data_IF_753412711572
#
_entry.id   IF_753412711572
#
_cell.length_a   1.000
_cell.length_b   1.000
_cell.length_c   1.000
_cell.angle_alpha   90.00
_cell.angle_beta   90.00
_cell.angle_gamma   90.00
#
_symmetry.space_group_name_H-M   'P 1'
#
loop_
_entity.id
_entity.type
_entity.pdbx_description
1 polymer ?
#
# COMPACT_ATOMS: atom_id res chain seq x y z
N UNK A 1 13.50 6.63 -8.14
CA UNK A 1 13.84 6.47 -6.60
C UNK A 1 14.68 5.46 -6.81
N UNK A 2 16.19 5.26 -6.31
CA UNK A 2 16.71 4.06 -5.96
C UNK A 2 16.29 3.47 -4.59
N UNK A 3 16.53 1.91 -5.02
CA UNK A 3 16.19 1.20 -3.04
C UNK A 3 17.03 1.89 -2.15
N UNK A 4 18.16 2.55 -2.06
CA UNK A 4 19.21 2.87 -1.51
C UNK A 4 18.92 4.73 -0.64
N UNK A 5 17.54 5.12 -1.22
CA UNK A 5 16.97 6.38 -1.03
C UNK A 5 15.80 5.43 0.10
N UNK A 6 15.27 4.99 -0.34
CA UNK A 6 14.21 3.83 0.79
C UNK A 6 14.25 3.29 2.01
N UNK A 7 15.85 2.53 1.49
CA UNK A 7 16.69 2.19 3.07
C UNK A 7 16.79 3.45 4.12
N UNK A 8 17.65 5.02 3.60
CA UNK A 8 17.72 5.68 4.19
C UNK A 8 16.72 6.43 5.18
N UNK A 9 15.99 6.63 4.41
CA UNK A 9 14.29 7.05 5.21
C UNK A 9 13.71 5.82 5.74
N UNK A 10 13.58 4.81 5.73
CA UNK A 10 13.48 3.87 6.50
C UNK A 10 14.04 3.99 8.34
N UNK A 11 15.15 4.06 7.95
CA UNK A 11 16.41 4.19 9.27
C UNK A 11 15.96 5.27 9.63
N UNK A 12 15.91 6.64 8.93
CA UNK A 12 15.70 8.27 9.53
C UNK A 12 14.46 8.16 10.11
N UNK A 13 13.62 7.74 9.89
CA UNK A 13 12.05 7.56 10.73
C UNK A 13 12.16 6.31 12.00
N UNK A 14 12.38 5.16 11.83
CA UNK A 14 12.93 4.36 13.17
C UNK A 14 13.81 5.50 13.68
N UNK A 15 14.62 5.53 13.54
CA UNK A 15 15.86 6.72 14.36
C UNK A 15 15.00 7.40 15.36
N UNK A 16 14.10 8.49 14.62
CA UNK A 16 13.25 9.35 14.96
C UNK A 16 12.22 8.55 16.24
N UNK A 17 11.87 7.56 15.73
CA UNK A 17 10.74 6.99 17.09
C UNK A 17 11.86 6.07 18.17
N UNK A 18 12.66 6.01 18.19
CA UNK A 18 13.31 5.57 19.08
C UNK A 18 13.82 7.04 19.98
N UNK A 19 14.82 8.01 19.15
CA UNK A 19 14.90 9.41 19.83
C UNK A 19 14.03 10.06 20.42
N UNK A 20 12.79 9.63 20.37
CA UNK A 20 11.13 10.17 21.19
C UNK A 20 10.71 9.75 22.44
N UNK A 21 11.57 8.09 22.21
CA UNK A 21 11.24 7.73 23.50
C UNK A 21 12.22 8.03 24.72
N UNK A 22 11.88 8.40 25.94
CA UNK A 22 12.90 8.70 27.49
C UNK A 22 13.75 8.26 27.95
N UNK A 23 13.12 6.59 27.16
CA UNK A 23 14.39 5.55 28.03
C UNK A 23 15.51 5.49 27.28
N UNK A 24 16.07 5.82 25.93
CA UNK A 24 16.79 6.19 24.80
C UNK A 24 17.64 7.21 25.00
N UNK A 25 16.78 8.23 25.86
CA UNK A 25 17.44 9.71 25.93
C UNK A 25 19.21 9.94 25.99
N UNK A 26 19.44 8.57 27.01
CA UNK A 26 21.40 9.05 26.46
C UNK A 26 21.75 7.77 26.03
N UNK A 27 21.29 7.10 24.83
CA UNK A 27 21.48 6.54 23.44
C UNK A 27 21.79 7.36 22.75
N UNK A 28 23.49 6.97 21.94
CA UNK A 28 24.22 7.27 20.91
C UNK A 28 23.44 6.19 19.68
N UNK A 29 22.07 6.83 19.16
CA UNK A 29 21.08 6.39 18.28
C UNK A 29 21.73 6.99 16.68
N UNK A 30 22.72 5.76 15.95
CA UNK A 30 22.91 6.09 14.80
C UNK A 30 22.03 5.51 13.50
N UNK A 31 22.09 5.72 12.33
CA UNK A 31 21.93 5.05 11.22
C UNK A 31 23.03 4.31 10.42
N UNK A 32 22.71 2.96 8.92
CA UNK A 32 23.81 2.38 8.91
C UNK A 32 25.24 3.11 8.10
N UNK A 33 24.29 4.11 7.90
CA UNK A 33 25.61 5.15 6.74
C UNK A 33 25.75 5.95 7.41
N UNK A 34 27.34 5.87 8.08
CA UNK A 34 27.85 7.41 8.18
C UNK A 34 28.95 7.31 9.09
N UNK A 35 28.98 5.90 9.93
CA UNK A 35 30.00 6.08 11.20
C UNK A 35 30.72 4.65 11.08
N UNK A 36 32.12 4.87 11.17
CA UNK A 36 33.03 3.79 11.73
C UNK A 36 32.54 3.09 12.78
N UNK A 37 32.01 1.97 13.07
CA UNK A 37 31.41 1.42 14.49
C UNK A 37 32.31 1.34 15.41
N UNK A 38 34.00 1.29 15.43
CA UNK A 38 34.79 1.50 16.50
C UNK A 38 34.48 2.42 17.44
N UNK A 39 34.15 3.83 17.40
CA UNK A 39 34.51 5.15 18.06
C UNK A 39 33.22 5.15 18.86
N UNK A 40 32.32 4.58 18.64
CA UNK A 40 30.95 4.58 19.16
C UNK A 40 30.65 4.50 20.54
N UNK A 41 29.91 5.30 21.35
CA UNK A 41 30.42 5.68 22.98
C UNK A 41 29.06 4.50 23.30
N UNK A 42 28.92 3.67 24.62
CA UNK A 42 27.99 3.11 24.90
C UNK A 42 27.17 4.04 25.59
N UNK A 43 25.88 3.09 26.09
CA UNK A 43 25.09 2.45 25.47
C UNK A 43 24.66 3.27 23.49
N UNK A 44 24.93 2.07 23.16
CA UNK A 44 24.23 2.51 21.32
C UNK A 44 23.01 1.84 21.27
N UNK A 45 22.67 2.42 20.11
CA UNK A 45 21.28 1.58 19.39
C UNK A 45 21.73 2.20 17.27
N UNK A 46 21.81 1.20 16.48
CA UNK A 46 22.03 1.08 15.87
C UNK A 46 20.70 1.09 14.48
N UNK A 47 20.52 1.36 13.93
CA UNK A 47 19.34 0.85 12.74
C UNK A 47 19.67 0.79 11.83
N UNK A 48 19.32 -0.32 11.26
CA UNK A 48 19.75 -0.79 9.68
C UNK A 48 18.79 -1.07 8.70
N UNK A 49 18.51 -0.79 7.61
CA UNK A 49 17.86 -1.12 6.68
C UNK A 49 18.66 -2.22 5.68
N UNK A 50 18.53 -3.36 6.00
CA UNK A 50 18.95 -4.18 4.78
C UNK A 50 18.16 -4.93 3.86
N UNK A 51 18.36 -5.50 2.84
CA UNK A 51 17.91 -6.20 1.41
C UNK A 51 17.10 -5.00 1.14
N UNK A 52 16.11 -5.99 0.15
CA UNK A 52 15.24 -5.23 -0.73
C UNK A 52 15.09 -5.18 -2.49
N UNK A 53 14.32 -6.53 -2.27
CA UNK A 53 13.96 -7.30 -3.62
C UNK A 53 12.47 -6.18 -3.46
N UNK A 54 12.14 -6.16 -4.99
CA UNK A 54 10.68 -5.39 -5.04
C UNK A 54 10.07 -6.55 -5.23
N UNK A 55 8.54 -6.42 -4.46
CA UNK A 55 7.94 -7.32 -3.83
C UNK A 55 7.39 -8.31 -5.47
N UNK A 56 7.10 -7.35 -6.08
CA UNK A 56 6.44 -7.72 -7.35
C UNK A 56 7.73 -6.85 -8.55
N UNK A 57 7.91 -7.30 -9.46
CA UNK A 57 8.82 -6.49 -10.30
C UNK A 57 7.60 -5.21 -11.06
N UNK A 58 8.29 -4.65 -11.22
CA UNK A 58 7.34 -3.14 -11.72
C UNK A 58 6.83 -1.94 -10.69
N UNK A 59 6.55 -3.05 -9.49
CA UNK A 59 5.42 -2.17 -8.60
C UNK A 59 6.24 -1.22 -7.65
N UNK A 60 7.44 -1.04 -7.86
CA UNK A 60 8.02 0.16 -7.00
C UNK A 60 8.06 -0.49 -5.23
N UNK A 61 7.11 -1.49 -4.89
CA UNK A 61 7.31 -2.69 -3.81
C UNK A 61 8.24 -2.58 -3.33
N UNK A 62 9.05 -2.41 -2.10
CA UNK A 62 10.15 -3.61 -1.62
C UNK A 62 10.02 -3.92 -0.45
N UNK A 63 10.45 -5.39 -0.32
CA UNK A 63 10.34 -6.09 0.97
C UNK A 63 11.80 -5.53 1.51
N UNK A 64 11.97 -4.91 2.61
CA UNK A 64 13.09 -4.35 3.50
C UNK A 64 13.08 -5.21 4.71
N UNK A 65 14.25 -5.38 5.74
CA UNK A 65 14.76 -6.11 6.32
C UNK A 65 14.85 -5.04 7.41
N UNK A 66 13.88 -4.06 8.15
CA UNK A 66 14.98 -2.97 9.49
C UNK A 66 15.07 -3.96 11.10
N UNK A 67 16.56 -3.58 11.21
CA UNK A 67 17.51 -4.23 12.27
C UNK A 67 17.56 -2.94 13.45
N UNK A 68 17.03 -3.74 14.67
CA UNK A 68 17.24 -2.44 15.41
C UNK A 68 18.24 -3.13 16.55
N UNK A 69 19.68 -2.87 16.48
CA UNK A 69 20.50 -3.56 17.15
C UNK A 69 20.51 -2.55 18.56
N UNK A 70 20.48 -2.76 19.15
CA UNK A 70 20.73 -2.16 20.88
C UNK A 70 22.10 -2.73 21.60
N UNK A 71 23.33 -1.90 21.81
CA UNK A 71 24.34 -2.59 22.51
C UNK A 71 25.01 -2.20 24.01
N UNK A 72 24.74 -2.19 24.83
CA UNK A 72 24.78 -2.02 26.20
C UNK A 72 25.99 -2.64 27.02
N UNK A 73 26.71 -2.14 27.78
CA UNK A 73 27.80 -2.58 28.40
C UNK A 73 27.41 -3.48 29.93
N UNK A 74 27.86 -4.01 29.74
CA UNK A 74 27.73 -5.07 30.92
C UNK A 74 28.14 -4.87 32.29
N UNK A 75 28.96 -3.26 32.32
CA UNK A 75 29.70 -2.52 33.72
C UNK A 75 28.74 -2.02 34.08
N UNK A 76 28.04 -1.08 33.06
CA UNK A 76 27.35 0.00 33.18
C UNK A 76 25.70 -0.32 33.72
N UNK A 77 25.24 -2.13 32.41
CA UNK A 77 23.78 -1.90 32.64
C UNK A 77 23.62 -3.65 32.77
N UNK A 78 22.61 -4.03 34.02
CA UNK A 78 22.41 -4.91 34.30
C UNK A 78 21.41 -5.53 33.42
N UNK A 79 21.59 -7.50 33.01
CA UNK A 79 21.24 -8.26 32.50
C UNK A 79 19.20 -8.11 32.39
N UNK A 80 18.72 -7.29 33.81
CA UNK A 80 16.90 -6.89 33.97
C UNK A 80 16.89 -6.09 33.21
N UNK A 81 17.77 -4.68 33.41
CA UNK A 81 17.87 -3.56 32.75
C UNK A 81 17.96 -3.83 31.35
N UNK A 82 18.92 -4.42 30.75
CA UNK A 82 18.95 -4.60 29.31
C UNK A 82 17.42 -4.68 29.24
N UNK A 83 16.77 -6.78 29.37
CA UNK A 83 15.76 -6.46 28.77
C UNK A 83 14.58 -5.99 29.32
N UNK A 84 14.54 -5.24 30.24
CA UNK A 84 13.31 -3.91 30.47
C UNK A 84 13.59 -3.16 28.91
N UNK A 85 14.90 -3.22 28.68
CA UNK A 85 15.27 -1.84 27.14
C UNK A 85 14.97 -2.43 25.89
N UNK A 86 15.05 -4.01 26.13
CA UNK A 86 14.53 -5.05 25.02
C UNK A 86 13.14 -4.88 24.42
N UNK A 87 12.62 -5.06 25.77
CA UNK A 87 11.23 -5.22 25.89
C UNK A 87 10.46 -3.47 25.24
N UNK A 88 10.93 -2.32 25.43
CA UNK A 88 10.60 -1.26 25.06
C UNK A 88 10.62 -0.95 23.82
N UNK A 89 11.90 -1.15 23.14
CA UNK A 89 12.59 -1.01 21.74
C UNK A 89 11.23 -2.22 21.18
N UNK A 90 11.02 -3.77 21.26
CA UNK A 90 9.56 -4.50 20.82
C UNK A 90 8.71 -3.66 21.05
N UNK A 91 8.39 -3.02 22.26
CA UNK A 91 6.30 -2.47 22.31
C UNK A 91 6.86 -1.52 21.40
N UNK A 92 7.60 -0.59 21.11
CA UNK A 92 7.50 0.58 20.26
C UNK A 92 7.41 0.16 18.84
N UNK A 93 8.11 -0.94 18.20
CA UNK A 93 7.95 -1.25 17.06
C UNK A 93 7.36 -3.06 16.59
N UNK A 94 6.64 -3.46 17.68
CA UNK A 94 5.44 -4.21 17.09
C UNK A 94 3.96 -4.24 17.40
N UNK A 95 3.90 -2.39 17.23
CA UNK A 95 2.59 -2.14 18.10
C UNK A 95 1.72 -2.20 16.93
N UNK A 96 0.32 -2.24 17.01
CA UNK A 96 -0.66 -2.75 15.85
C UNK A 96 -0.16 -1.69 14.48
N UNK A 97 -0.22 -0.30 15.15
CA UNK A 97 -0.18 1.10 13.97
C UNK A 97 1.30 1.18 13.61
N UNK A 98 2.17 0.15 13.61
CA UNK A 98 3.49 0.29 13.21
C UNK A 98 4.17 1.13 11.91
N UNK A 99 3.17 0.56 10.95
CA UNK A 99 3.30 0.55 9.61
C UNK A 99 3.28 2.04 8.95
N UNK A 100 2.20 2.50 10.26
CA UNK A 100 1.65 3.98 10.08
C UNK A 100 2.27 4.49 10.62
N UNK A 101 3.38 4.68 12.08
CA UNK A 101 4.52 5.23 12.23
C UNK A 101 5.40 4.89 11.78
N UNK A 102 5.74 4.44 10.71
CA UNK A 102 7.00 4.26 10.18
C UNK A 102 6.76 4.90 8.95
N UNK A 103 5.36 5.52 8.10
CA UNK A 103 5.30 5.83 7.52
C UNK A 103 5.08 7.60 7.70
N UNK A 104 6.34 8.19 6.54
CA UNK A 104 6.26 9.78 6.69
C UNK A 104 6.16 10.36 5.24
N UNK A 105 4.99 11.19 5.48
CA UNK A 105 4.92 12.19 4.17
C UNK A 105 6.01 12.98 3.78
N UNK A 106 6.78 14.05 4.69
CA UNK A 106 7.95 14.50 4.81
C UNK A 106 9.24 13.70 3.96
N UNK A 107 9.29 12.56 4.19
CA UNK A 107 10.41 12.14 3.90
C UNK A 107 9.95 10.68 2.79
N UNK A 108 8.55 11.09 2.73
CA UNK A 108 8.15 10.39 1.38
C UNK A 108 8.08 9.04 1.20
N UNK A 109 7.65 8.33 2.35
CA UNK A 109 7.45 7.14 2.69
C UNK A 109 6.41 6.28 2.74
N UNK A 110 6.06 5.26 2.16
CA UNK A 110 4.47 4.71 2.59
C UNK A 110 4.93 3.19 2.92
N UNK A 111 5.02 2.62 4.57
CA UNK A 111 5.13 1.44 4.61
C UNK A 111 3.29 0.70 4.77
N UNK A 112 3.01 -0.23 4.13
CA UNK A 112 2.36 -1.10 3.99
C UNK A 112 2.17 -2.17 4.89
N UNK A 113 3.03 -2.73 5.37
CA UNK A 113 2.84 -3.97 6.05
C UNK A 113 4.25 -4.04 7.21
N UNK A 114 4.36 -4.23 8.35
CA UNK A 114 5.50 -4.19 9.08
C UNK A 114 5.21 -5.59 10.61
N UNK A 115 6.28 -6.58 10.25
CA UNK A 115 5.92 -7.89 11.20
C UNK A 115 7.22 -7.65 11.84
N UNK A 116 6.94 -7.83 13.12
CA UNK A 116 8.48 -8.08 13.66
C UNK A 116 8.65 -9.90 13.64
N UNK A 117 9.50 -10.30 13.49
CA UNK A 117 10.15 -11.39 13.40
C UNK A 117 10.92 -12.18 14.23
N UNK A 118 11.57 -11.38 14.49
CA UNK A 118 13.26 -11.86 15.35
C UNK A 118 13.39 -11.30 16.57
N UNK A 119 13.86 -11.62 17.63
CA UNK A 119 14.83 -11.01 18.73
C UNK A 119 15.79 -12.00 19.01
N UNK A 120 17.10 -11.72 18.53
CA UNK A 120 18.09 -12.46 18.68
C UNK A 120 19.03 -12.09 19.97
N UNK A 121 19.32 -12.25 20.63
CA UNK A 121 20.34 -11.76 21.94
C UNK A 121 21.58 -12.52 22.41
N UNK A 122 22.74 -12.02 22.32
CA UNK A 122 23.98 -11.98 22.43
C UNK A 122 24.99 -11.61 23.47
N UNK A 123 26.27 -12.03 23.56
CA UNK A 123 26.91 -11.54 24.48
C UNK A 123 28.31 -11.26 23.39
N UNK A 124 28.79 -9.87 23.25
CA UNK A 124 29.63 -9.85 22.80
C UNK A 124 30.86 -9.00 23.46
N UNK A 125 32.02 -9.23 23.34
CA UNK A 125 33.06 -8.26 24.30
C UNK A 125 32.44 -7.66 25.43
N UNK A 126 31.74 -8.22 26.43
CA UNK A 126 31.28 -7.84 27.76
C UNK A 126 30.40 -6.63 27.73
N UNK A 127 29.68 -6.80 26.37
CA UNK A 127 28.19 -6.01 25.96
C UNK A 127 27.32 -7.23 26.04
N UNK A 128 25.68 -6.47 26.46
CA UNK A 128 25.05 -6.89 26.04
C UNK A 128 24.65 -6.70 24.57
N UNK A 129 24.19 -7.59 24.09
CA UNK A 129 23.45 -7.07 22.42
C UNK A 129 22.38 -7.88 21.98
N UNK A 130 21.10 -6.88 21.33
CA UNK A 130 19.98 -7.83 21.02
C UNK A 130 19.97 -6.98 19.65
N UNK A 131 19.08 -7.96 18.76
CA UNK A 131 18.99 -7.61 17.62
C UNK A 131 17.24 -7.73 17.54
N UNK A 132 16.49 -6.69 17.33
CA UNK A 132 15.37 -6.86 16.36
C UNK A 132 14.88 -6.81 15.23
N UNK A 133 14.60 -7.92 14.98
CA UNK A 133 14.49 -7.85 12.96
C UNK A 133 12.84 -7.48 12.72
N UNK A 134 12.28 -6.82 11.78
CA UNK A 134 11.09 -6.39 11.05
C UNK A 134 11.04 -6.52 10.28
N UNK A 135 10.20 -7.20 9.45
CA UNK A 135 10.00 -7.27 7.67
C UNK A 135 9.14 -6.37 7.51
N UNK A 136 9.81 -5.13 6.94
CA UNK A 136 8.47 -3.90 6.26
C UNK A 136 8.29 -4.46 4.63
N UNK A 137 7.11 -4.15 4.31
CA UNK A 137 7.13 -3.45 3.11
C UNK A 137 6.52 -2.28 3.07
N UNK A 138 7.14 -1.65 1.79
CA UNK A 138 7.45 -0.28 1.92
C UNK A 138 7.36 0.36 0.30
N UNK A 139 6.91 1.99 -0.18
CA UNK A 139 7.49 2.21 -1.03
C UNK A 139 7.49 3.44 -1.16
N UNK A 140 8.51 4.42 -1.82
CA UNK A 140 8.68 6.03 -2.02
C UNK A 140 7.33 6.27 -2.26
N UNK A 141 6.86 7.31 -1.57
CA UNK A 141 5.52 7.98 -1.40
C UNK A 141 5.69 8.48 -2.97
N UNK A 142 6.82 8.91 -3.51
CA UNK A 142 6.92 9.38 -4.92
C UNK A 142 6.52 8.90 -5.72
N UNK A 143 7.23 7.59 -5.96
CA UNK A 143 6.18 6.41 -6.99
C UNK A 143 4.79 6.14 -6.87
N UNK A 144 4.32 6.15 -5.26
CA UNK A 144 2.83 6.03 -5.08
C UNK A 144 2.16 7.10 -5.79
N UNK A 145 2.68 7.82 -6.12
CA UNK A 145 1.55 9.13 -6.18
C UNK A 145 1.88 9.44 -8.19
N UNK A 146 2.65 8.54 -9.08
CA UNK A 146 2.67 8.66 -10.41
C UNK A 146 2.02 7.44 -11.02
N UNK A 147 1.97 6.18 -10.18
CA UNK A 147 1.13 5.03 -11.23
C UNK A 147 0.74 3.86 -9.94
N UNK A 148 0.66 3.85 -8.82
CA UNK A 148 0.11 2.91 -8.02
C UNK A 148 -0.31 3.17 -6.77
N UNK A 149 -0.71 4.04 -6.11
CA UNK A 149 -1.64 4.95 -5.82
C UNK A 149 -3.25 4.80 -6.46
N UNK A 150 -3.19 4.93 -7.47
CA UNK A 150 -4.76 4.69 -8.21
C UNK A 150 -4.93 2.96 -8.27
N UNK A 151 -3.81 2.12 -7.88
CA UNK A 151 -5.02 0.68 -7.62
C UNK A 151 -5.26 0.56 -6.35
N UNK A 152 -5.22 1.17 -5.62
CA UNK A 152 -6.58 1.71 -4.37
C UNK A 152 -7.06 2.56 -4.56
N UNK A 153 -6.94 4.18 -5.21
CA UNK A 153 -7.59 4.87 -5.47
C UNK A 153 -8.46 4.37 -6.43
N UNK A 154 -9.39 4.20 -6.02
CA UNK A 154 -10.47 4.40 -6.94
C UNK A 154 -10.73 3.31 -8.39
N UNK A 155 -11.17 2.07 -7.51
CA UNK A 155 -12.26 1.47 -8.35
C UNK A 155 -13.82 2.75 -8.03
N UNK A 156 -14.02 2.94 -8.88
CA UNK A 156 -14.92 4.32 -9.23
C UNK A 156 -16.04 3.45 -9.47
N UNK A 157 -17.11 3.60 -9.07
CA UNK A 157 -18.65 3.39 -8.95
C UNK A 157 -19.21 3.81 -9.80
N UNK A 158 -19.77 3.83 -11.34
CA UNK A 158 -20.52 4.46 -12.30
C UNK A 158 -21.71 3.59 -11.75
N UNK A 159 -23.24 4.10 -11.15
CA UNK A 159 -24.26 3.42 -11.09
C UNK A 159 -25.33 4.30 -12.33
N UNK A 160 -25.86 3.37 -13.30
CA UNK A 160 -26.32 3.77 -14.19
C UNK A 160 -27.61 2.81 -14.30
N UNK A 161 -28.65 4.12 -14.22
CA UNK A 161 -30.66 3.45 -14.17
C UNK A 161 -30.69 3.91 -15.88
N UNK A 162 -31.50 3.14 -16.50
CA UNK A 162 -32.37 3.29 -18.24
C UNK A 162 -33.59 3.85 -17.42
N UNK A 163 -33.89 4.68 -18.05
CA UNK A 163 -35.02 4.99 -17.88
C UNK A 163 -36.47 4.64 -19.04
N UNK A 164 -35.79 4.55 -20.16
CA UNK A 164 -37.02 3.68 -21.53
C UNK A 164 -35.78 2.86 -21.86
N UNK A 165 -36.77 1.82 -22.49
CA UNK A 165 -36.16 0.75 -23.27
C UNK A 165 -36.06 1.22 -24.35
N UNK A 166 -35.02 0.65 -25.19
CA UNK A 166 -34.31 0.67 -26.88
C UNK A 166 -34.23 1.78 -27.23
N UNK A 167 -34.02 2.87 -25.65
CA UNK A 167 -33.24 4.06 -26.06
C UNK A 167 -32.15 4.11 -25.30
N UNK A 168 -30.78 3.50 -25.94
CA UNK A 168 -29.87 3.96 -24.88
C UNK A 168 -29.01 5.23 -24.67
N UNK A 169 -28.92 5.34 -23.10
CA UNK A 169 -28.27 6.11 -22.10
C UNK A 169 -26.75 5.71 -22.13
N UNK A 170 -25.93 7.09 -22.27
CA UNK A 170 -24.59 7.28 -21.83
C UNK A 170 -24.33 6.54 -20.71
N UNK A 171 -23.74 5.77 -20.30
CA UNK A 171 -23.03 5.32 -18.93
C UNK A 171 -22.74 6.25 -17.84
N UNK A 172 -22.27 7.41 -18.33
CA UNK A 172 -21.48 8.83 -17.93
C UNK A 172 -20.88 10.32 -18.85
N UNK A 173 -20.99 10.98 -18.09
CA UNK A 173 -20.05 12.31 -18.91
C UNK A 173 -18.55 12.26 -18.30
N UNK A 174 -18.12 11.39 -17.87
CA UNK A 174 -16.64 11.89 -17.55
C UNK A 174 -15.87 11.16 -18.61
N UNK A 175 -15.09 12.10 -19.01
CA UNK A 175 -14.19 11.29 -19.57
C UNK A 175 -12.79 10.94 -19.62
N UNK A 176 -12.83 11.13 -17.89
CA UNK A 176 -11.79 10.32 -17.29
C UNK A 176 -11.54 8.92 -18.04
N UNK A 177 -10.11 8.91 -18.39
CA UNK A 177 -9.70 7.17 -18.84
C UNK A 177 -9.41 6.40 -18.07
N UNK A 178 -9.60 4.92 -18.22
CA UNK A 178 -9.28 3.64 -17.53
C UNK A 178 -9.16 2.72 -18.38
N UNK A 179 -8.14 1.66 -17.54
CA UNK A 179 -7.73 0.73 -18.41
C UNK A 179 -8.59 -0.77 -18.38
N UNK A 180 -9.75 -0.71 -16.90
CA UNK A 180 -10.83 -1.46 -17.20
C UNK A 180 -11.92 -1.34 -16.82
N UNK A 181 -12.67 -2.04 -17.03
CA UNK A 181 -14.21 -1.39 -16.58
C UNK A 181 -14.91 -2.91 -16.58
N UNK A 182 -15.46 -3.11 -15.73
CA UNK A 182 -16.36 -4.42 -15.28
C UNK A 182 -17.93 -3.71 -15.15
N UNK A 183 -18.50 -4.14 -16.02
CA UNK A 183 -20.14 -4.35 -15.87
C UNK A 183 -20.98 -5.01 -15.31
N UNK A 184 -21.63 -5.16 -14.51
CA UNK A 184 -22.40 -5.79 -13.48
C UNK A 184 -24.31 -5.49 -13.51
N UNK A 185 -24.89 -5.96 -14.07
CA UNK A 185 -26.42 -6.17 -14.38
C UNK A 185 -26.91 -6.23 -13.40
N UNK A 186 -26.68 -5.25 -12.45
CA UNK A 186 -27.61 -4.80 -11.37
C UNK A 186 -28.28 -3.02 -11.36
N UNK A 187 -29.17 -3.23 -10.49
CA UNK A 187 -30.04 -1.76 -10.18
C UNK A 187 -28.92 -1.09 -8.91
N UNK A 188 -29.18 0.32 -8.51
CA UNK A 188 -28.62 0.75 -7.32
C UNK A 188 -29.00 0.37 -5.74
N UNK A 189 -28.21 -0.03 -5.36
CA UNK A 189 -28.53 -0.79 -3.72
C UNK A 189 -28.86 -2.31 -3.90
N UNK A 190 -27.90 -2.93 -5.15
CA UNK A 190 -27.97 -4.53 -5.01
C UNK A 190 -28.86 -5.17 -5.76
N UNK A 191 -29.92 -4.68 -6.02
CA UNK A 191 -31.23 -5.08 -6.77
C UNK A 191 -30.88 -5.82 -8.20
N UNK A 192 -31.41 -7.07 -8.29
CA UNK A 192 -30.69 -7.64 -9.96
C UNK A 192 -31.86 -6.91 -10.47
N UNK A 193 -31.89 -6.53 -11.85
CA UNK A 193 -32.86 -6.44 -12.93
C UNK A 193 -33.47 -7.16 -13.38
N UNK A 194 -34.97 -7.20 -13.62
CA UNK A 194 -35.69 -7.67 -14.37
C UNK A 194 -35.56 -7.91 -15.79
N UNK A 195 -34.65 -7.58 -16.51
CA UNK A 195 -34.80 -7.56 -17.65
C UNK A 195 -33.36 -7.58 -18.06
N UNK A 196 -32.71 -8.16 -18.96
CA UNK A 196 -31.16 -7.94 -19.73
C UNK A 196 -31.00 -6.67 -19.97
N UNK A 197 -30.14 -6.56 -20.25
CA UNK A 197 -29.25 -5.20 -20.42
C UNK A 197 -28.43 -5.23 -21.49
N UNK A 198 -28.02 -4.16 -22.43
CA UNK A 198 -27.35 -4.21 -23.16
C UNK A 198 -26.02 -2.97 -23.28
N UNK A 199 -25.05 -3.47 -23.39
CA UNK A 199 -23.58 -2.65 -23.29
C UNK A 199 -22.80 -2.56 -24.89
N UNK A 200 -23.11 -1.13 -25.35
CA UNK A 200 -22.98 -0.75 -26.85
C UNK A 200 -22.03 0.30 -26.63
N UNK A 201 -20.50 0.36 -27.60
CA UNK A 201 -19.44 1.32 -27.70
C UNK A 201 -20.39 3.06 -28.85
N UNK A 202 -21.27 2.76 -28.87
CA UNK A 202 -21.79 3.98 -29.39
C UNK A 202 -23.63 4.01 -29.28
N UNK A 203 -23.98 5.22 -29.28
CA UNK A 203 -25.67 5.35 -29.11
C UNK A 203 -25.77 4.34 -30.40
N UNK A 204 -26.53 3.38 -30.58
CA UNK A 204 -27.03 2.26 -31.63
C UNK A 204 -28.06 1.91 -30.90
N UNK A 205 -28.62 0.83 -31.73
CA UNK A 205 -29.93 0.11 -31.01
C UNK A 205 -29.56 -1.29 -30.06
N UNK A 206 -30.70 -1.69 -29.01
CA UNK A 206 -30.15 -2.89 -28.37
C UNK A 206 -29.34 -4.61 -29.02
N UNK A 207 -29.86 -4.05 -30.22
CA UNK A 207 -29.48 -5.37 -31.00
C UNK A 207 -27.94 -5.61 -31.08
N UNK A 208 -27.10 -4.33 -30.72
CA UNK A 208 -25.99 -4.21 -31.62
C UNK A 208 -25.20 -4.35 -30.21
N UNK A 209 -25.59 -4.40 -28.99
CA UNK A 209 -24.52 -4.57 -28.06
C UNK A 209 -23.92 -6.03 -27.27
N UNK A 210 -23.63 -6.16 -26.35
CA UNK A 210 -22.82 -7.44 -25.48
C UNK A 210 -24.70 -7.13 -24.30
N UNK A 211 -25.12 -8.45 -24.63
CA UNK A 211 -26.04 -9.10 -23.46
C UNK A 211 -25.61 -9.80 -22.00
N UNK A 212 -26.22 -8.88 -21.12
CA UNK A 212 -25.91 -9.33 -19.77
C UNK A 212 -27.03 -9.54 -19.00
N UNK A 213 -27.32 -10.47 -18.78
CA UNK A 213 -28.18 -11.27 -17.87
C UNK A 213 -28.30 -10.55 -16.57
N UNK A 214 -29.57 -10.60 -15.79
CA UNK A 214 -29.94 -9.96 -14.45
C UNK A 214 -28.22 -10.48 -13.15
N UNK A 215 -27.62 -10.06 -12.81
CA UNK A 215 -26.71 -10.29 -12.06
C UNK A 215 -25.40 -11.11 -12.39
N UNK A 216 -25.29 -10.83 -13.75
CA UNK A 216 -24.00 -11.16 -14.44
C UNK A 216 -23.55 -10.08 -14.53
N UNK A 217 -21.58 -10.55 -15.11
CA UNK A 217 -20.87 -9.14 -15.28
C UNK A 217 -19.96 -9.68 -16.50
N UNK A 218 -19.80 -8.53 -17.00
CA UNK A 218 -18.73 -8.67 -18.23
C UNK A 218 -17.57 -7.40 -17.70
N UNK A 219 -15.90 -7.90 -18.41
CA UNK A 219 -15.10 -6.81 -17.72
C UNK A 219 -14.42 -6.47 -19.41
N UNK A 220 -14.04 -5.45 -19.54
CA UNK A 220 -13.57 -4.81 -21.00
C UNK A 220 -12.26 -4.68 -20.23
N UNK A 221 -11.31 -5.00 -20.91
CA UNK A 221 -9.56 -4.74 -21.04
C UNK A 221 -8.62 -3.89 -21.96
N UNK A 222 -8.40 -2.74 -21.45
CA UNK A 222 -7.46 -2.57 -22.76
C UNK A 222 -6.46 -2.86 -23.21
N UNK A 223 -6.38 -3.57 -24.33
CA UNK A 223 -5.42 -4.66 -24.56
C UNK A 223 -3.46 -4.21 -25.13
N UNK A 224 -3.73 -3.01 -24.86
CA UNK A 224 -1.96 -2.06 -24.73
C UNK A 224 -2.04 -0.81 -23.98
N UNK A 225 -0.61 -0.45 -23.67
CA UNK A 225 -0.66 0.91 -22.59
C UNK A 225 -1.41 2.09 -23.49
N UNK A 226 -1.35 2.10 -24.27
CA UNK A 226 -1.64 3.42 -24.83
C UNK A 226 -3.72 3.62 -25.01
N UNK A 227 -4.14 2.12 -25.22
CA UNK A 227 -5.40 2.47 -25.21
C UNK A 227 -6.50 2.27 -23.96
N UNK A 228 -7.21 3.48 -23.60
CA UNK A 228 -7.87 3.57 -22.54
C UNK A 228 -9.39 3.41 -23.11
N UNK A 229 -10.15 3.05 -22.18
CA UNK A 229 -12.18 3.64 -22.14
C UNK A 229 -12.24 4.62 -21.13
N UNK A 230 -13.15 5.30 -21.41
CA UNK A 230 -13.78 6.26 -20.81
C UNK A 230 -14.86 6.24 -21.23
N UNK A 231 -16.12 6.62 -19.94
CA UNK A 231 -17.39 6.33 -19.85
C UNK A 231 -18.18 6.99 -20.73
N UNK A 232 -18.04 7.55 -21.31
CA UNK A 232 -18.44 8.21 -22.26
C UNK A 232 -18.80 7.93 -23.79
N UNK A 233 -17.72 7.05 -24.19
CA UNK A 233 -17.94 5.77 -24.76
C UNK A 233 -18.94 4.85 -24.76
N UNK A 234 -19.42 4.55 -23.70
CA UNK A 234 -20.17 3.50 -23.28
C UNK A 234 -22.19 3.72 -23.33
N UNK A 235 -22.74 2.87 -23.98
CA UNK A 235 -24.44 3.39 -23.80
C UNK A 235 -24.67 1.68 -23.14
N UNK A 236 -25.87 2.46 -22.62
CA UNK A 236 -26.43 1.40 -21.89
C UNK A 236 -28.11 1.44 -21.88
N UNK A 237 -28.30 0.19 -22.76
CA UNK A 237 -29.77 -0.13 -23.02
C UNK A 237 -30.84 -1.59 -22.32
N UNK A 238 -31.65 -0.99 -21.80
CA UNK A 238 -32.10 -2.25 -20.97
C UNK A 238 -33.84 -3.05 -21.72
N UNK A 239 -33.92 -4.02 -21.30
CA UNK A 239 -35.34 -4.22 -22.20
C UNK A 239 -36.51 -4.24 -20.74
N UNK A 240 -36.09 -3.95 -19.56
CA UNK A 240 -37.41 -3.36 -18.98
C UNK A 240 -36.68 -1.86 -18.20
N UNK A 241 -37.73 -0.78 -18.37
CA UNK A 241 -37.30 0.10 -17.82
C UNK A 241 -37.35 0.40 -16.26
N UNK A 242 -35.99 1.21 -15.99
CA UNK A 242 -35.61 1.27 -14.32
C UNK A 242 -34.85 0.16 -13.92
N UNK A 243 -34.18 -0.53 -14.85
CA UNK A 243 -33.38 -1.07 -14.88
C UNK A 243 -31.58 -0.70 -14.95
N UNK A 244 -30.63 -1.28 -15.34
CA UNK A 244 -29.43 -0.86 -15.39
C UNK A 244 -28.15 -1.19 -15.23
N UNK A 245 -27.12 -0.70 -14.51
CA UNK A 245 -25.67 -1.03 -14.42
C UNK A 245 -24.70 -0.63 -13.24
N UNK A 246 -24.18 -1.39 -12.49
CA UNK A 246 -23.15 -0.75 -11.76
C UNK A 246 -21.72 -1.32 -13.00
N UNK A 247 -20.76 0.38 -13.10
CA UNK A 247 -19.77 -0.41 -13.55
C UNK A 247 -18.54 -0.21 -12.70
N UNK A 248 -17.94 -0.70 -12.57
CA UNK A 248 -16.94 -0.50 -11.94
C UNK A 248 -15.08 -0.42 -12.63
N UNK A 249 -14.46 0.72 -12.43
CA UNK A 249 -13.38 0.67 -13.51
C UNK A 249 -12.26 1.05 -12.43
N UNK A 250 -11.20 0.47 -13.27
CA UNK A 250 -9.73 0.91 -12.32
C UNK A 250 -9.27 2.26 -13.52
N UNK A 251 -8.37 2.56 -13.00
CA UNK A 251 -7.30 3.87 -13.84
C UNK A 251 -5.77 3.12 -13.58
#
# INVERSE_FOLDING_TARGET
MSFNTLEEKLETRAKAILDANSTFAGYNITVSKGEDDDELSLPRCLVICEGGEESIPGTGNFNCELIIRLVESMDDTTLANHQTHVATVRDLFMDTNIASTLSDATEKVTVFAAKSFNIAKTVEDRNWVCDLSIEVLAAPSDLVSTGHSDLRAALNTIIKTVSSTGTPEVLGTDSTLFHSITFQGMKAARTLNAGNIYIQPASGNNTAGYRLEPGASITFQAGQEDNHFAADQFYIDVETAGDGVVAIHSR
#
